data_IF_012754130478
#
_entry.id   IF_012754130478
#
_cell.length_a   1.000
_cell.length_b   1.000
_cell.length_c   1.000
_cell.angle_alpha   90.00
_cell.angle_beta   90.00
_cell.angle_gamma   90.00
#
_symmetry.space_group_name_H-M   'P 1'
#
loop_
_entity.id
_entity.type
_entity.pdbx_description
1 polymer ?
#
# COMPACT_ATOMS: atom_id res chain seq x y z
N UNK A 1 11.65 -17.57 -11.68
CA UNK A 1 10.03 -17.60 -10.82
C UNK A 1 9.94 -16.80 -9.93
N UNK A 2 9.08 -15.47 -10.06
CA UNK A 2 8.74 -14.73 -9.07
C UNK A 2 8.09 -15.23 -7.67
N UNK A 3 8.38 -14.91 -6.79
CA UNK A 3 8.04 -15.34 -5.07
C UNK A 3 6.84 -14.56 -5.36
N UNK A 4 5.72 -15.38 -4.67
CA UNK A 4 4.81 -15.06 -3.94
C UNK A 4 4.22 -13.69 -3.64
N UNK A 5 5.22 -12.73 -2.79
CA UNK A 5 5.55 -11.16 -2.27
C UNK A 5 5.39 -11.44 -3.46
N UNK A 6 6.23 -11.23 -4.45
CA UNK A 6 6.66 -10.42 -6.04
C UNK A 6 5.50 -10.59 -6.56
N UNK A 7 4.78 -11.36 -6.86
CA UNK A 7 3.47 -11.69 -7.67
C UNK A 7 2.59 -10.91 -6.82
N UNK A 8 2.28 -11.07 -5.32
CA UNK A 8 0.99 -10.34 -4.76
C UNK A 8 1.23 -8.14 -4.85
N UNK A 9 2.44 -7.75 -4.39
CA UNK A 9 2.83 -6.81 -4.83
C UNK A 9 2.82 -5.99 -6.07
N UNK A 10 3.19 -6.93 -7.36
CA UNK A 10 3.82 -6.59 -8.36
C UNK A 10 1.66 -6.60 -9.07
N UNK A 11 0.73 -7.01 -8.16
CA UNK A 11 -0.72 -6.82 -8.88
C UNK A 11 -1.08 -5.57 -8.46
N UNK A 12 -0.39 -5.86 -6.70
CA UNK A 12 -1.21 -3.87 -5.94
C UNK A 12 -0.62 -3.08 -6.67
N UNK A 13 0.71 -3.27 -7.34
CA UNK A 13 0.83 -2.15 -7.93
C UNK A 13 0.25 -1.62 -9.08
N UNK A 14 0.27 -2.58 -9.96
CA UNK A 14 -0.03 -2.37 -11.10
C UNK A 14 -2.36 -1.78 -11.40
N UNK A 15 -2.81 -2.56 -9.69
CA UNK A 15 -4.13 -1.92 -9.68
C UNK A 15 -4.67 -0.42 -9.46
N UNK A 16 -3.48 0.02 -8.28
CA UNK A 16 -3.22 1.14 -7.73
C UNK A 16 -2.91 2.00 -8.75
N UNK A 17 -1.76 1.77 -10.52
CA UNK A 17 -1.25 2.60 -11.28
C UNK A 17 -2.61 3.20 -12.07
N UNK A 18 -3.53 2.10 -12.18
CA UNK A 18 -4.90 1.86 -13.09
C UNK A 18 -5.84 3.26 -12.64
N UNK A 19 -5.70 3.26 -11.18
CA UNK A 19 -6.76 4.27 -10.69
C UNK A 19 -5.49 5.83 -11.07
N UNK A 20 -4.69 5.76 -10.99
CA UNK A 20 -3.57 6.95 -10.20
C UNK A 20 -1.84 6.43 -10.84
N UNK A 21 -1.92 6.45 -11.91
CA UNK A 21 -0.49 6.46 -12.56
C UNK A 21 0.86 6.83 -12.24
N UNK A 22 0.90 8.08 -11.27
CA UNK A 22 1.33 8.99 -10.15
C UNK A 22 1.61 8.49 -9.04
N UNK A 23 0.81 7.43 -8.70
CA UNK A 23 0.53 6.87 -7.20
C UNK A 23 1.75 6.16 -6.98
N UNK A 24 2.46 6.28 -5.62
CA UNK A 24 3.33 4.90 -5.13
C UNK A 24 3.14 4.09 -4.11
N UNK A 25 3.07 2.90 -3.92
CA UNK A 25 3.07 2.37 -3.05
C UNK A 25 4.65 1.42 -2.20
N UNK A 26 3.87 1.67 -0.93
CA UNK A 26 4.91 1.11 -0.35
C UNK A 26 4.15 0.13 1.38
N UNK A 27 4.74 -1.14 0.95
CA UNK A 27 4.59 -2.41 1.57
C UNK A 27 5.47 -2.26 3.04
N UNK A 28 4.61 -2.29 4.02
CA UNK A 28 5.38 -2.46 5.13
C UNK A 28 4.40 -3.17 6.09
N UNK A 29 4.92 -3.14 7.71
CA UNK A 29 4.06 -3.80 8.19
C UNK A 29 5.33 -5.69 8.20
N UNK A 30 4.50 -6.34 9.25
CA UNK A 30 5.25 -7.80 9.11
C UNK A 30 5.34 -8.13 8.04
N UNK A 31 5.23 -8.22 6.26
CA UNK A 31 5.01 -8.77 5.29
C UNK A 31 6.27 -7.70 4.53
N UNK A 32 6.59 -6.54 5.07
CA UNK A 32 7.65 -5.94 4.77
C UNK A 32 9.53 -6.83 5.52
N UNK A 33 8.76 -6.79 6.74
CA UNK A 33 10.09 -7.16 7.76
C UNK A 33 10.53 -8.45 7.53
N UNK A 34 9.47 -9.35 6.82
CA UNK A 34 9.88 -10.90 6.58
C UNK A 34 9.20 -11.83 7.89
N UNK A 35 8.62 -11.21 8.96
CA UNK A 35 7.96 -11.68 9.87
C UNK A 35 6.52 -12.39 10.35
N UNK A 36 6.11 -12.04 9.31
CA UNK A 36 4.48 -12.49 8.95
C UNK A 36 4.46 -13.89 9.17
N UNK A 37 3.09 -14.11 9.59
CA UNK A 37 2.12 -15.32 9.68
C UNK A 37 1.52 -15.66 8.43
N UNK A 38 0.97 -16.85 7.84
CA UNK A 38 -0.01 -17.03 6.70
C UNK A 38 -1.04 -16.18 6.64
N UNK A 39 -1.19 -15.56 7.81
CA UNK A 39 -2.65 -14.95 7.23
C UNK A 39 -2.71 -13.16 8.04
N UNK A 40 -1.36 -12.98 7.70
CA UNK A 40 -0.33 -11.90 8.15
C UNK A 40 -1.85 -10.95 6.95
N UNK A 41 -1.52 -9.30 7.33
CA UNK A 41 -2.12 -8.58 6.61
C UNK A 41 -1.43 -8.30 5.31
N UNK A 42 -1.02 -7.12 4.40
CA UNK A 42 -0.98 -6.98 3.40
C UNK A 42 -0.47 -5.13 3.92
N UNK A 43 0.28 -4.74 4.18
CA UNK A 43 -0.29 -3.28 4.66
C UNK A 43 0.78 -2.68 3.90
N UNK A 44 -0.14 -1.44 3.03
CA UNK A 44 -0.51 -1.11 2.09
C UNK A 44 0.02 0.09 2.08
N UNK A 45 1.10 1.49 2.26
CA UNK A 45 0.32 2.48 2.30
C UNK A 45 0.35 3.34 0.53
N UNK A 46 -0.40 3.88 0.27
CA UNK A 46 -0.48 4.71 -0.93
C UNK A 46 -0.21 5.76 -1.03
N UNK A 47 0.54 6.56 -1.85
CA UNK A 47 1.13 7.67 -1.86
C UNK A 47 0.04 8.40 -2.87
N UNK A 48 -1.25 9.05 -3.33
CA UNK A 48 -1.97 9.04 -4.49
C UNK A 48 -1.35 10.91 -4.98
N UNK A 49 -1.80 11.19 -6.13
CA UNK A 49 -1.56 12.30 -6.65
C UNK A 49 -3.15 12.80 -6.67
N UNK A 50 -4.22 12.19 -6.76
CA UNK A 50 -5.66 12.37 -6.35
C UNK A 50 -5.98 13.54 -5.45
N UNK A 51 -6.83 14.20 -5.34
CA UNK A 51 -7.78 14.86 -4.27
C UNK A 51 -7.31 14.27 -2.91
N UNK A 52 -7.23 14.19 -2.18
CA UNK A 52 -7.19 13.29 -0.55
C UNK A 52 -8.92 13.73 -0.08
N UNK A 53 -9.54 12.94 -0.92
CA UNK A 53 -11.32 12.64 -0.57
C UNK A 53 -11.47 11.36 0.21
N UNK A 54 -12.78 11.17 0.89
CA UNK A 54 -13.15 9.68 1.35
C UNK A 54 -13.18 9.28 -0.16
N UNK A 55 -14.06 10.06 -1.02
CA UNK A 55 -14.21 9.18 -2.61
C UNK A 55 -12.92 8.98 -3.20
N UNK A 56 -12.01 9.51 -2.92
CA UNK A 56 -10.61 8.78 -3.59
C UNK A 56 -10.10 7.41 -2.95
N UNK A 57 -10.23 7.73 -1.58
CA UNK A 57 -10.19 6.40 -0.91
C UNK A 57 -10.77 5.24 -0.82
N UNK A 58 -11.84 5.34 -1.34
CA UNK A 58 -12.73 4.34 -1.49
C UNK A 58 -12.81 3.77 -3.19
N UNK A 59 -12.79 4.46 -3.75
CA UNK A 59 -11.99 4.32 -5.02
C UNK A 59 -10.80 3.10 -4.76
N UNK A 60 -10.05 3.57 -4.01
CA UNK A 60 -8.84 2.32 -4.00
C UNK A 60 -9.25 1.18 -2.86
N UNK A 61 -9.93 1.36 -2.06
CA UNK A 61 -10.31 0.08 -1.38
C UNK A 61 -11.26 -0.50 -2.49
N UNK A 62 -12.36 0.03 -2.69
CA UNK A 62 -12.87 -0.71 -4.05
C UNK A 62 -12.77 -1.69 -4.90
N UNK A 63 -11.49 -0.88 -5.91
CA UNK A 63 -10.88 -1.91 -6.57
C UNK A 63 -9.91 -2.66 -5.93
N UNK A 64 -8.97 -2.26 -4.77
CA UNK A 64 -8.04 -3.08 -4.54
C UNK A 64 -9.15 -4.42 -3.30
N UNK A 65 -9.98 -4.21 -3.02
CA UNK A 65 -11.01 -5.52 -2.22
C UNK A 65 -11.30 -6.25 -3.83
N UNK A 66 -11.50 -6.41 -4.52
CA UNK A 66 -11.52 -7.16 -5.45
C UNK A 66 -10.49 -8.04 -6.15
N UNK A 67 -9.15 -7.46 -6.12
CA UNK A 67 -8.12 -8.00 -5.51
C UNK A 67 -8.24 -8.78 -4.88
N UNK A 68 -8.20 -8.67 -3.47
CA UNK A 68 -8.40 -9.43 -2.62
C UNK A 68 -8.82 -10.44 -1.95
N UNK A 69 -10.23 -10.19 -2.72
CA UNK A 69 -10.80 -11.55 -2.80
C UNK A 69 -10.33 -12.28 -3.89
N UNK A 70 -10.16 -11.58 -4.86
CA UNK A 70 -9.33 -12.53 -6.02
C UNK A 70 -8.16 -13.79 -5.37
N UNK A 71 -7.27 -12.98 -4.69
CA UNK A 71 -6.05 -13.68 -3.75
C UNK A 71 -6.33 -14.45 -3.30
N UNK A 72 -7.04 -14.41 -1.92
CA UNK A 72 -7.68 -14.45 -0.61
C UNK A 72 -6.74 -14.25 0.01
N UNK A 73 -6.03 -12.93 -0.21
CA UNK A 73 -5.51 -12.39 0.52
C UNK A 73 -5.34 -11.25 1.62
N UNK A 74 -5.83 -10.71 3.02
CA UNK A 74 -6.35 -9.22 3.42
C UNK A 74 -5.19 -8.52 3.06
N UNK A 75 -5.31 -7.53 3.36
CA UNK A 75 -5.11 -5.76 2.64
C UNK A 75 -5.56 -4.88 3.64
N UNK A 76 -4.80 -4.30 4.67
CA UNK A 76 -4.84 -3.93 5.16
C UNK A 76 -3.82 -2.20 4.13
N UNK A 77 -5.41 -0.93 3.84
CA UNK A 77 -4.82 0.35 2.95
C UNK A 77 -4.70 1.36 3.79
N UNK A 78 -3.27 2.56 3.17
CA UNK A 78 -3.99 3.73 4.05
C UNK A 78 -2.67 4.35 2.88
N UNK A 79 -4.63 5.31 2.72
CA UNK A 79 -4.31 6.63 1.13
C UNK A 79 -3.72 7.90 2.26
N UNK A 80 -2.88 8.08 1.22
CA UNK A 80 -2.01 9.82 1.71
C UNK A 80 -1.89 10.52 0.70
N UNK A 81 -2.02 12.02 0.79
CA UNK A 81 -1.46 12.35 -0.68
C UNK A 81 -0.09 12.50 -0.60
N UNK A 82 0.36 12.68 -1.34
CA UNK A 82 1.87 12.13 -2.06
C UNK A 82 2.73 12.99 -1.26
N UNK A 83 2.34 14.42 -1.99
CA UNK A 83 2.96 15.82 -1.69
C UNK A 83 3.02 15.91 -0.60
N UNK A 84 2.07 15.69 0.40
CA UNK A 84 2.22 15.79 1.77
C UNK A 84 2.96 15.64 2.99
N UNK A 85 3.21 13.83 2.36
CA UNK A 85 3.82 12.97 2.78
C UNK A 85 5.39 13.24 2.50
N UNK A 86 5.83 13.48 1.62
CA UNK A 86 7.02 14.22 1.12
C UNK A 86 7.47 15.48 2.08
N UNK A 87 6.44 16.61 2.17
CA UNK A 87 6.48 17.39 2.51
C UNK A 87 6.75 17.17 4.47
N UNK A 88 5.97 16.05 4.83
CA UNK A 88 5.69 15.98 6.21
C UNK A 88 6.82 15.58 6.98
N UNK A 89 7.71 15.80 7.83
CA UNK A 89 8.92 15.02 8.05
C UNK A 89 8.47 15.29 10.10
N UNK A 90 7.36 14.81 9.98
CA UNK A 90 6.73 14.95 11.25
C UNK A 90 7.40 13.32 11.78
N UNK A 91 7.84 13.24 12.90
CA UNK A 91 8.39 11.54 13.81
C UNK A 91 7.14 11.30 13.89
N UNK A 92 5.84 10.65 13.87
CA UNK A 92 4.86 10.31 14.30
C UNK A 92 4.91 8.96 14.09
N UNK A 93 4.88 7.77 15.21
CA UNK A 93 5.61 6.07 15.08
C UNK A 93 4.53 5.61 13.97
N UNK A 94 3.72 6.01 13.00
CA UNK A 94 3.54 5.70 11.91
C UNK A 94 4.97 5.76 10.53
N UNK A 95 4.92 7.09 10.65
CA UNK A 95 5.79 7.88 10.08
C UNK A 95 7.35 7.27 10.02
N UNK A 96 7.78 6.77 11.41
CA UNK A 96 9.06 6.23 11.59
C UNK A 96 8.99 4.67 11.50
N UNK A 97 7.69 3.92 11.37
CA UNK A 97 7.42 2.92 10.96
C UNK A 97 7.94 2.46 9.31
N UNK A 98 7.02 3.37 8.89
CA UNK A 98 7.36 3.44 7.05
C UNK A 98 8.92 3.73 6.62
N UNK A 99 9.76 4.49 7.67
CA UNK A 99 10.89 4.77 7.26
C UNK A 99 11.93 3.36 7.59
N UNK A 100 11.44 3.19 8.53
CA UNK A 100 12.37 1.89 9.29
C UNK A 100 11.95 0.36 8.28
N UNK A 101 11.10 -0.20 8.15
CA UNK A 101 10.39 -1.00 7.70
C UNK A 101 9.74 -0.68 6.01
N UNK A 102 9.52 0.28 5.80
CA UNK A 102 8.91 0.32 4.31
C UNK A 102 9.76 -0.26 3.01
N UNK A 103 8.83 -0.62 2.13
CA UNK A 103 9.61 -1.15 0.78
C UNK A 103 8.80 -0.37 -0.65
N UNK A 104 9.68 0.16 -1.29
CA UNK A 104 8.64 0.93 -2.26
C UNK A 104 8.59 -0.61 -3.62
N UNK A 105 7.24 -0.68 -3.96
CA UNK A 105 6.95 -1.71 -4.49
C UNK A 105 6.42 -1.04 -6.15
#
# INVERSE_FOLDING_TARGET
>A
MKSKAEHITGLIKTTIQELDIGAEAILFGSRARGDEKPDSDWDILILTTLPPTIETERRFRDKLYNLELELEEPFSLFVYPKNKWKESKTATPFHMAIDKDGLLI
#
